data_IF_395181957021
#
_entry.id   IF_395181957021
#
_cell.length_a   1.000
_cell.length_b   1.000
_cell.length_c   1.000
_cell.angle_alpha   90.00
_cell.angle_beta   90.00
_cell.angle_gamma   90.00
#
_symmetry.space_group_name_H-M   'P 1'
#
loop_
_entity.id
_entity.type
_entity.pdbx_description
1 polymer ?
#
# COMPACT_ATOMS: atom_id res chain seq x y z
N UNK A 1 -7.43 -17.06 6.74
CA UNK A 1 -7.19 -15.42 6.85
C UNK A 1 -6.85 -14.74 6.27
N UNK A 2 -7.58 -13.64 6.36
CA UNK A 2 -7.77 -12.61 4.92
C UNK A 2 -6.41 -11.79 4.51
N UNK A 3 -6.26 -11.61 3.18
CA UNK A 3 -5.39 -11.41 2.56
C UNK A 3 -5.27 -9.87 3.02
N UNK A 4 -4.31 -8.93 3.51
CA UNK A 4 -3.79 -7.80 4.08
C UNK A 4 -3.25 -6.71 2.71
N UNK A 5 -2.40 -7.80 1.51
CA UNK A 5 -2.15 -7.52 0.52
C UNK A 5 -2.67 -8.25 -0.67
N UNK A 6 -2.46 -7.95 -2.20
CA UNK A 6 -2.66 -8.42 -3.58
C UNK A 6 -2.35 -7.51 -4.41
N UNK A 7 -1.61 -8.11 -5.44
CA UNK A 7 -1.66 -6.77 -6.64
C UNK A 7 -3.12 -7.23 -7.77
N UNK A 8 -3.12 -6.18 -8.37
CA UNK A 8 -4.48 -6.13 -9.20
C UNK A 8 -3.89 -7.54 -10.45
N UNK A 9 -4.90 -8.49 -10.84
CA UNK A 9 -4.51 -9.34 -11.91
C UNK A 9 -3.95 -10.70 -11.00
N UNK A 10 -4.12 -10.62 -9.80
CA UNK A 10 -3.37 -12.04 -9.41
C UNK A 10 -5.22 -12.89 -8.79
N UNK A 11 -4.79 -14.19 -8.77
CA UNK A 11 -6.30 -14.90 -8.28
C UNK A 11 -5.44 -14.96 -7.00
N UNK A 12 -6.89 -15.24 -6.46
CA UNK A 12 -6.57 -15.34 -4.49
C UNK A 12 -7.77 -16.14 -3.90
N UNK A 13 -7.26 -16.94 -2.80
CA UNK A 13 -8.71 -17.64 -2.49
C UNK A 13 -8.26 -17.84 -0.75
N UNK A 14 -9.55 -17.13 -0.25
CA UNK A 14 -9.15 -17.89 0.99
C UNK A 14 -10.64 -18.10 1.85
N UNK A 15 -10.57 -18.65 3.01
CA UNK A 15 -11.31 -19.15 4.18
C UNK A 15 -12.15 -18.41 5.44
N UNK A 16 -13.19 -18.32 5.64
CA UNK A 16 -13.41 -17.44 6.67
C UNK A 16 -14.67 -18.64 7.52
N UNK A 17 -13.98 -19.21 8.87
CA UNK A 17 -15.27 -19.63 9.14
C UNK A 17 -16.24 -18.58 9.94
N UNK A 18 -17.58 -19.20 10.36
CA UNK A 18 -18.75 -18.41 11.04
C UNK A 18 -19.44 -19.16 12.06
N UNK A 19 -19.11 -19.55 13.33
CA UNK A 19 -20.05 -20.20 13.53
C UNK A 19 -21.19 -20.19 13.81
N UNK A 20 -21.26 -18.57 14.18
CA UNK A 20 -23.00 -17.74 14.68
C UNK A 20 -23.79 -18.42 13.47
N UNK A 21 -23.24 -18.35 12.10
CA UNK A 21 -23.52 -17.68 10.89
C UNK A 21 -23.21 -18.78 10.05
N UNK A 22 -23.60 -20.21 10.49
CA UNK A 22 -23.55 -21.28 9.40
C UNK A 22 -24.19 -21.36 8.04
N UNK A 23 -23.48 -21.90 6.95
CA UNK A 23 -24.11 -21.63 5.48
C UNK A 23 -25.12 -22.94 5.63
N UNK A 24 -24.81 -23.85 6.77
CA UNK A 24 -25.89 -24.80 6.49
C UNK A 24 -27.38 -24.36 7.35
N UNK A 25 -27.53 -23.78 7.82
CA UNK A 25 -28.71 -22.61 8.52
C UNK A 25 -29.20 -21.88 7.60
N UNK A 26 -28.56 -21.72 6.35
CA UNK A 26 -29.36 -21.00 5.05
C UNK A 26 -28.77 -19.47 5.20
N UNK A 27 -27.14 -19.33 6.01
CA UNK A 27 -26.75 -17.86 5.85
C UNK A 27 -25.90 -17.84 4.84
N UNK A 28 -26.05 -16.46 4.02
CA UNK A 28 -24.61 -16.17 3.00
C UNK A 28 -23.76 -15.21 3.46
N UNK A 29 -22.89 -15.38 3.51
CA UNK A 29 -21.51 -14.53 3.67
C UNK A 29 -21.15 -13.56 2.40
N UNK A 30 -20.80 -12.48 2.63
CA UNK A 30 -20.47 -11.10 1.33
C UNK A 30 -19.50 -10.20 1.71
N UNK A 31 -18.48 -10.17 0.84
CA UNK A 31 -17.56 -9.13 1.67
C UNK A 31 -17.80 -8.13 0.47
N UNK A 32 -17.82 -6.96 1.59
CA UNK A 32 -17.62 -5.60 0.56
C UNK A 32 -16.62 -5.03 0.65
N UNK A 33 -15.91 -4.53 0.24
CA UNK A 33 -14.87 -3.62 -0.10
C UNK A 33 -15.14 -2.27 -0.73
N UNK A 34 -14.70 -1.56 0.20
CA UNK A 34 -14.81 0.08 -0.19
C UNK A 34 -13.22 1.02 -0.10
N UNK A 35 -13.14 1.67 -0.85
CA UNK A 35 -11.41 2.37 -1.35
C UNK A 35 -11.18 2.65 -2.37
N UNK A 36 -10.65 3.00 -3.36
CA UNK A 36 -10.77 3.22 -4.93
C UNK A 36 -12.07 3.46 -5.53
N UNK A 37 -12.40 1.71 -5.89
CA UNK A 37 -13.65 1.85 -5.91
C UNK A 37 -14.53 0.79 -5.00
N UNK A 38 -15.28 0.01 -5.49
CA UNK A 38 -16.44 -0.72 -4.76
C UNK A 38 -16.57 -2.37 -5.38
N UNK A 39 -16.39 -3.20 -4.29
CA UNK A 39 -16.39 -4.34 -4.93
C UNK A 39 -17.13 -5.25 -3.99
N UNK A 40 -18.35 -5.89 -4.32
CA UNK A 40 -19.17 -7.00 -3.74
C UNK A 40 -18.84 -8.42 -3.87
N UNK A 41 -18.15 -9.19 -2.97
CA UNK A 41 -17.36 -10.44 -3.12
C UNK A 41 -18.26 -11.62 -2.89
N UNK A 42 -19.44 -12.76 -3.17
CA UNK A 42 -19.88 -13.43 -3.01
C UNK A 42 -19.20 -14.63 -2.62
N UNK A 43 -19.46 -15.09 -1.51
CA UNK A 43 -18.95 -16.57 -1.10
C UNK A 43 -19.69 -17.55 -1.38
N UNK A 44 -18.75 -19.15 -1.74
CA UNK A 44 -19.62 -19.97 -1.79
C UNK A 44 -19.61 -20.51 -0.25
N UNK A 45 -20.88 -21.15 -0.42
CA UNK A 45 -21.53 -21.69 0.85
C UNK A 45 -20.36 -23.32 1.39
N UNK A 46 -20.29 -23.26 2.60
CA UNK A 46 -19.12 -24.25 2.82
C UNK A 46 -19.26 -23.99 4.46
N UNK A 47 -18.37 -25.12 4.70
CA UNK A 47 -18.17 -24.92 6.54
C UNK A 47 -16.52 -25.29 6.28
N UNK A 48 -15.41 -24.24 6.16
CA UNK A 48 -15.64 -23.12 5.90
C UNK A 48 -16.25 -22.20 4.90
N UNK A 49 -16.79 -20.88 4.64
CA UNK A 49 -17.00 -20.52 3.35
C UNK A 49 -15.54 -20.07 2.98
N UNK A 50 -16.07 -19.77 1.58
CA UNK A 50 -14.78 -20.22 0.61
C UNK A 50 -15.23 -18.63 -0.30
N UNK A 51 -13.95 -18.14 -0.43
CA UNK A 51 -13.85 -16.72 -1.34
C UNK A 51 -12.61 -17.19 -2.61
N UNK A 52 -13.18 -17.03 -3.64
CA UNK A 52 -12.20 -17.29 -4.62
C UNK A 52 -12.90 -16.86 -5.64
N UNK A 53 -11.38 -15.42 -6.08
CA UNK A 53 -11.46 -14.40 -7.12
C UNK A 53 -10.49 -15.37 -8.30
N UNK A 54 -10.77 -14.57 -9.38
CA UNK A 54 -9.87 -14.67 -10.30
C UNK A 54 -9.07 -13.88 -11.22
N UNK A 55 -8.40 -14.04 -11.23
CA UNK A 55 -7.18 -13.34 -11.84
C UNK A 55 -8.04 -11.96 -13.22
N UNK A 56 -8.81 -12.35 -13.82
CA UNK A 56 -9.69 -11.49 -14.57
C UNK A 56 -10.60 -10.19 -13.74
N UNK A 57 -10.91 -10.64 -12.59
CA UNK A 57 -11.85 -10.17 -11.76
C UNK A 57 -10.96 -9.03 -10.94
N UNK A 58 -9.87 -9.56 -10.54
CA UNK A 58 -9.07 -8.54 -9.37
C UNK A 58 -8.18 -7.66 -10.51
N UNK A 59 -7.82 -8.21 -11.82
CA UNK A 59 -7.40 -7.10 -12.58
C UNK A 59 -7.70 -5.65 -13.28
N UNK A 60 -9.41 -5.87 -12.99
CA UNK A 60 -10.24 -4.55 -12.47
C UNK A 60 -10.22 -3.70 -11.51
N UNK A 61 -9.39 -4.34 -10.84
CA UNK A 61 -9.60 -3.40 -9.00
C UNK A 61 -8.13 -2.12 -9.43
N UNK A 62 -8.56 -1.07 -9.01
CA UNK A 62 -8.16 -0.13 -8.77
C UNK A 62 -7.59 -0.43 -7.94
N UNK A 63 -5.88 0.23 -8.12
CA UNK A 63 -4.91 0.29 -7.11
C UNK A 63 -5.00 1.48 -6.03
N UNK A 64 -4.91 0.90 -4.72
CA UNK A 64 -4.93 1.65 -3.83
C UNK A 64 -5.44 0.78 -2.42
N UNK A 65 -5.94 1.69 -1.17
CA UNK A 65 -6.08 0.88 0.12
C UNK A 65 -7.59 0.78 0.01
N UNK A 66 -8.29 -0.34 0.44
CA UNK A 66 -9.63 -0.58 0.60
C UNK A 66 -10.26 -1.10 2.22
N UNK A 67 -10.90 -0.73 2.59
CA UNK A 67 -11.47 -0.60 3.69
C UNK A 67 -12.69 -1.84 3.34
N UNK A 68 -12.82 -3.06 4.32
CA UNK A 68 -13.90 -4.19 3.66
C UNK A 68 -14.43 -4.58 5.15
N UNK A 69 -15.96 -5.05 4.95
CA UNK A 69 -16.98 -5.76 5.75
C UNK A 69 -17.10 -7.04 5.26
N UNK A 70 -17.00 -8.17 6.36
CA UNK A 70 -18.02 -9.97 5.76
C UNK A 70 -19.37 -9.36 6.18
N UNK A 71 -20.13 -9.59 5.82
CA UNK A 71 -21.52 -9.49 5.98
C UNK A 71 -22.05 -11.06 5.59
N UNK A 72 -22.69 -11.28 6.92
CA UNK A 72 -23.66 -12.82 7.01
C UNK A 72 -24.97 -12.12 6.91
N UNK A 73 -26.05 -12.93 5.88
CA UNK A 73 -27.52 -12.54 5.84
C UNK A 73 -28.42 -13.71 5.97
N UNK A 74 -29.63 -13.79 6.24
CA UNK A 74 -30.51 -14.69 6.58
C UNK A 74 -31.82 -14.29 6.15
N UNK A 75 -32.60 -14.35 5.12
CA UNK A 75 -33.60 -13.56 4.98
C UNK A 75 -33.72 -12.11 5.50
N UNK A 76 -34.43 -10.99 6.45
CA UNK A 76 -34.22 -9.76 6.68
C UNK A 76 -32.67 -9.58 8.25
N UNK A 77 -32.42 -10.78 8.49
CA UNK A 77 -31.01 -11.12 9.47
C UNK A 77 -30.02 -10.13 8.33
N UNK A 78 -29.02 -9.47 9.35
CA UNK A 78 -27.74 -9.15 8.31
C UNK A 78 -27.08 -8.57 10.03
N UNK A 79 -25.93 -9.19 9.94
CA UNK A 79 -24.54 -9.41 11.14
C UNK A 79 -23.39 -8.89 10.26
N UNK A 80 -22.37 -8.13 10.58
CA UNK A 80 -21.25 -8.02 10.45
C UNK A 80 -20.67 -8.69 11.08
N UNK A 81 -19.95 -9.85 10.55
CA UNK A 81 -18.88 -10.89 11.21
C UNK A 81 -17.57 -10.39 11.25
N UNK A 82 -16.61 -9.95 10.54
CA UNK A 82 -15.70 -9.42 10.46
C UNK A 82 -15.45 -7.52 9.50
N UNK A 83 -14.46 -7.43 9.73
CA UNK A 83 -13.81 -5.86 9.25
C UNK A 83 -12.41 -5.83 9.18
N UNK A 84 -11.91 -5.33 8.05
CA UNK A 84 -10.15 -5.31 7.98
C UNK A 84 -10.53 -3.71 6.55
N UNK A 85 -8.69 -3.83 6.26
CA UNK A 85 -8.09 -3.11 5.27
C UNK A 85 -7.13 -4.39 4.13
N UNK A 86 -7.88 -4.01 3.35
CA UNK A 86 -6.89 -5.18 1.82
C UNK A 86 -5.91 -3.44 0.94
N UNK A 87 -4.62 -3.72 0.87
CA UNK A 87 -3.94 -3.17 0.15
C UNK A 87 -3.72 -3.31 -1.23
N UNK A 88 -4.44 -2.79 -2.19
CA UNK A 88 -4.41 -3.41 -3.70
C UNK A 88 -3.43 -2.85 -4.54
N UNK A 89 -2.12 -3.57 -4.88
CA UNK A 89 -1.11 -3.03 -5.75
C UNK A 89 -1.34 -2.76 -7.50
N UNK A 90 -0.62 -2.39 -7.63
CA UNK A 90 -0.97 -2.13 -9.17
C UNK A 90 -0.08 -3.28 -9.97
N UNK A 91 -0.76 -3.86 -11.30
CA UNK A 91 0.05 -5.08 -11.98
C UNK A 91 1.39 -4.62 -12.84
N UNK A 92 2.16 -5.00 -12.61
CA UNK A 92 3.44 -4.20 -12.79
C UNK A 92 3.46 -4.86 -13.98
N UNK A 93 3.01 -5.69 -14.15
CA UNK A 93 3.35 -6.32 -15.95
C UNK A 93 2.43 -5.30 -16.89
N UNK A 94 1.54 -4.50 -16.51
CA UNK A 94 0.50 -4.17 -17.48
C UNK A 94 0.67 -2.46 -17.26
N UNK A 95 1.33 -1.85 -15.92
CA UNK A 95 1.04 -0.59 -15.44
C UNK A 95 2.20 -0.44 -16.11
N UNK A 96 2.10 1.34 -16.50
CA UNK A 96 2.90 2.63 -17.12
C UNK A 96 4.22 2.31 -16.10
N UNK A 97 5.39 2.46 -16.77
CA UNK A 97 6.28 2.63 -15.94
C UNK A 97 6.26 3.85 -14.91
N UNK A 98 6.70 3.20 -13.73
CA UNK A 98 6.40 5.18 -12.40
C UNK A 98 7.60 4.79 -11.74
N UNK A 99 7.82 5.87 -10.95
CA UNK A 99 9.02 6.04 -10.63
C UNK A 99 8.71 5.17 -9.29
N UNK A 100 9.56 4.21 -8.72
CA UNK A 100 9.56 2.78 -7.80
C UNK A 100 10.21 3.69 -6.49
N UNK A 101 10.57 4.84 -6.69
CA UNK A 101 11.16 5.39 -5.50
C UNK A 101 10.04 5.71 -4.55
N UNK A 102 10.67 5.96 -3.11
CA UNK A 102 9.81 6.04 -2.17
C UNK A 102 9.46 7.47 -2.03
N UNK A 103 8.27 8.07 -1.81
CA UNK A 103 8.18 9.77 -1.33
C UNK A 103 9.78 10.21 -0.73
N UNK A 104 10.00 9.27 0.42
CA UNK A 104 11.25 9.78 1.17
C UNK A 104 12.63 9.98 0.13
N UNK A 105 12.61 8.06 -0.72
CA UNK A 105 13.61 8.83 -1.58
C UNK A 105 13.83 9.55 -2.55
N UNK A 106 12.47 10.24 -3.14
CA UNK A 106 11.95 11.05 -4.34
C UNK A 106 12.37 12.52 -3.36
N UNK A 107 12.18 12.71 -2.26
CA UNK A 107 12.43 13.73 -1.55
C UNK A 107 14.03 14.11 -1.37
N UNK A 108 15.02 13.05 -0.79
CA UNK A 108 16.05 12.90 -0.93
C UNK A 108 17.04 13.70 -2.15
N UNK A 109 16.58 12.58 -3.24
CA UNK A 109 17.09 13.05 -4.72
C UNK A 109 16.43 14.58 -4.72
N UNK A 110 15.28 15.48 -4.73
CA UNK A 110 15.45 16.81 -4.82
C UNK A 110 16.04 17.50 -3.79
N UNK A 111 16.45 17.26 -2.78
CA UNK A 111 16.95 17.74 -1.88
C UNK A 111 19.08 17.91 -1.99
N UNK A 112 19.46 16.76 -2.38
CA UNK A 112 20.51 16.48 -2.83
C UNK A 112 20.86 17.46 -4.09
N UNK A 113 20.35 17.40 -4.79
CA UNK A 113 20.15 18.21 -6.53
C UNK A 113 19.89 19.85 -5.57
N UNK A 114 19.22 19.85 -4.83
CA UNK A 114 19.11 21.52 -4.47
C UNK A 114 20.35 21.83 -3.77
N UNK A 115 21.00 21.63 -3.02
CA UNK A 115 22.35 21.46 -2.47
C UNK A 115 23.18 21.40 -3.30
N UNK A 116 23.41 20.62 -4.37
CA UNK A 116 24.76 20.63 -5.18
C UNK A 116 24.32 21.90 -6.44
N UNK A 117 23.22 22.41 -6.78
CA UNK A 117 23.47 23.49 -7.13
C UNK A 117 23.74 24.95 -6.70
N UNK A 118 23.74 24.82 -5.38
CA UNK A 118 23.99 26.06 -3.89
C UNK A 118 25.86 25.89 -4.16
N UNK A 119 26.33 24.91 -4.42
CA UNK A 119 27.39 24.68 -3.89
C UNK A 119 28.58 25.64 -4.93
N UNK A 120 28.15 25.74 -6.34
CA UNK A 120 28.81 26.77 -7.14
C UNK A 120 28.22 28.01 -6.79
N UNK A 121 27.23 27.94 -6.50
CA UNK A 121 26.97 30.12 -6.08
C UNK A 121 26.83 30.88 -4.45
N UNK A 122 27.12 29.97 -3.98
CA UNK A 122 27.60 30.51 -2.68
C UNK A 122 28.99 31.19 -2.34
N UNK A 123 29.96 31.37 -3.39
CA UNK A 123 30.80 32.59 -3.28
C UNK A 123 30.36 33.91 -3.62
N UNK A 124 29.34 34.62 -3.15
CA UNK A 124 29.04 35.66 -2.82
C UNK A 124 27.94 35.81 -1.19
N UNK A 125 28.44 36.32 0.08
CA UNK A 125 28.04 37.10 1.21
C UNK A 125 27.56 38.10 0.60
N UNK A 126 26.08 38.26 0.76
CA UNK A 126 25.43 39.20 0.70
C UNK A 126 24.17 39.64 2.07
N UNK A 127 25.05 40.91 3.14
CA UNK A 127 24.02 41.41 3.41
C UNK A 127 23.00 42.13 2.85
N UNK A 128 21.70 42.30 2.72
CA UNK A 128 20.87 43.30 2.53
C UNK A 128 19.58 43.06 2.54
N UNK A 129 19.34 44.27 3.66
CA UNK A 129 18.69 44.53 3.96
C UNK A 129 17.57 43.96 5.56
N UNK A 130 18.48 43.32 6.11
CA UNK A 130 17.61 42.43 7.45
C UNK A 130 16.74 41.02 7.16
N UNK A 131 16.96 41.17 6.00
CA UNK A 131 15.77 39.71 5.75
C UNK A 131 16.36 39.03 4.24
N UNK A 132 17.15 38.18 4.19
CA UNK A 132 17.27 37.28 3.29
C UNK A 132 16.80 36.45 2.87
N UNK A 133 16.00 36.33 2.12
CA UNK A 133 14.57 35.20 2.26
C UNK A 133 15.33 34.19 0.69
N UNK A 134 15.98 33.34 0.82
CA UNK A 134 16.08 32.64 -0.32
C UNK A 134 16.05 30.68 -0.37
N UNK A 135 14.51 30.96 -0.32
CA UNK A 135 13.96 29.73 0.06
C UNK A 135 14.29 28.24 0.54
N UNK A 136 14.35 28.07 1.95
CA UNK A 136 15.11 27.06 2.79
C UNK A 136 16.34 26.99 3.35
N UNK A 137 16.74 27.38 4.07
CA UNK A 137 18.02 27.31 4.91
C UNK A 137 18.97 26.16 4.55
N UNK A 138 20.51 26.28 4.49
CA UNK A 138 20.89 25.05 3.75
C UNK A 138 21.49 24.04 5.21
N UNK A 139 21.08 24.72 6.54
CA UNK A 139 20.91 23.87 7.31
C UNK A 139 20.05 23.23 7.59
N UNK A 140 18.61 24.13 7.29
CA UNK A 140 17.43 23.54 7.36
C UNK A 140 16.77 21.73 5.96
N UNK A 141 17.91 22.44 4.80
CA UNK A 141 18.15 21.24 3.70
C UNK A 141 19.21 20.13 3.90
N UNK A 142 19.71 20.32 5.07
CA UNK A 142 20.71 19.60 5.65
C UNK A 142 19.71 18.73 6.82
N UNK A 143 18.70 19.09 8.10
CA UNK A 143 18.51 18.20 8.32
C UNK A 143 17.16 17.73 7.67
N UNK A 144 16.31 18.46 6.69
CA UNK A 144 15.33 17.09 5.85
C UNK A 144 16.02 16.43 5.43
N UNK A 145 17.68 16.35 4.40
CA UNK A 145 18.43 15.52 4.24
C UNK A 145 18.66 14.05 5.61
N UNK A 146 18.92 14.65 6.56
CA UNK A 146 19.25 13.35 7.77
C UNK A 146 17.84 12.94 7.91
N UNK A 147 16.60 13.57 8.14
CA UNK A 147 15.42 13.06 8.35
C UNK A 147 14.99 12.15 7.19
N UNK A 148 15.25 12.22 6.14
CA UNK A 148 14.86 11.20 5.21
C UNK A 148 15.39 10.31 4.65
N UNK A 149 16.91 10.46 4.77
CA UNK A 149 17.91 9.26 5.07
C UNK A 149 17.84 7.83 6.15
N UNK A 150 17.05 8.50 7.16
CA UNK A 150 16.74 7.92 8.61
C UNK A 150 15.42 7.07 8.47
N UNK A 151 14.56 8.01 7.52
CA UNK A 151 13.02 7.01 6.94
C UNK A 151 13.53 5.98 6.04
N UNK A 152 14.30 6.46 5.29
CA UNK A 152 14.44 5.31 4.27
C UNK A 152 14.90 4.26 4.72
N UNK A 153 16.04 4.62 5.63
CA UNK A 153 16.73 3.20 6.71
C UNK A 153 15.90 2.49 7.23
N UNK A 154 14.89 3.06 8.48
CA UNK A 154 14.10 2.18 8.70
C UNK A 154 12.84 1.48 7.67
N UNK A 155 12.67 2.19 6.56
CA UNK A 155 11.90 1.16 6.08
C UNK A 155 12.14 0.09 4.89
N UNK A 156 13.59 0.48 4.92
CA UNK A 156 14.33 -0.96 4.30
C UNK A 156 14.68 -2.22 5.79
N UNK A 157 14.66 -1.46 6.72
CA UNK A 157 14.58 -2.45 7.84
C UNK A 157 13.33 -3.35 8.22
N UNK A 158 12.49 -2.32 8.02
CA UNK A 158 11.29 -2.81 8.14
C UNK A 158 9.98 -3.81 7.11
N UNK A 159 10.96 -4.15 5.56
CA UNK A 159 10.68 -4.49 4.27
C UNK A 159 10.16 -5.62 3.85
N UNK A 160 11.23 -6.83 5.01
CA UNK A 160 11.48 -8.36 4.79
C UNK A 160 10.53 -9.08 6.06
N UNK A 161 9.62 -9.44 5.68
CA UNK A 161 8.39 -9.69 6.89
C UNK A 161 8.89 -11.58 6.58
N UNK A 162 9.26 -11.48 5.16
CA UNK A 162 9.41 -13.23 4.78
C UNK A 162 10.80 -13.56 4.48
N UNK A 163 11.91 -13.09 5.13
CA UNK A 163 13.42 -13.71 5.08
C UNK A 163 13.90 -13.26 3.64
N UNK A 164 15.00 -13.19 4.37
CA UNK A 164 16.42 -12.51 3.44
C UNK A 164 16.19 -12.99 1.91
N UNK A 165 16.07 -12.33 0.68
CA UNK A 165 16.35 -12.84 -0.73
C UNK A 165 17.77 -14.11 -0.78
N UNK A 166 17.74 -14.83 -0.85
CA UNK A 166 18.39 -15.55 -1.57
C UNK A 166 19.24 -15.43 -2.98
N UNK A 167 20.65 -14.93 -2.96
CA UNK A 167 21.60 -14.52 -3.88
C UNK A 167 21.61 -15.85 -4.86
N UNK A 168 20.68 -15.98 -6.08
CA UNK A 168 21.58 -17.01 -6.64
C UNK A 168 22.31 -16.52 -7.74
N UNK A 169 23.56 -16.59 -7.75
CA UNK A 169 24.87 -16.41 -8.60
C UNK A 169 24.78 -17.51 -10.28
N UNK A 170 24.07 -16.80 -11.29
CA UNK A 170 24.19 -17.56 -12.61
C UNK A 170 25.71 -17.73 -13.13
N UNK A 171 26.14 -18.96 -13.04
CA UNK A 171 27.29 -18.98 -13.86
C UNK A 171 26.81 -19.76 -14.75
#
# INVERSE_FOLDING_TARGET
MEPTQLHAGDSITWSREVPACPASAGWILRYVLSGPDRHVIETKAGAPYQVELASGDTARWAPGLYRWVALASRGVDRVTVASGSLEVAANLETAEPADARSHAQRMLALIEAALEKRIPKDQASYEIDGLRLDRIPIERLNELRLQYRREIQRARHNRWPLGRPIRHVLR
#
